data_IF_694976762426
#
_entry.id   IF_694976762426
#
_cell.length_a   1.000
_cell.length_b   1.000
_cell.length_c   1.000
_cell.angle_alpha   90.00
_cell.angle_beta   90.00
_cell.angle_gamma   90.00
#
_symmetry.space_group_name_H-M   'P 1'
#
loop_
_entity.id
_entity.type
_entity.pdbx_description
1 polymer ?
#
# COMPACT_ATOMS: atom_id res chain seq x y z
N UNK A 1 31.80 -34.56 1.75
CA UNK A 1 31.90 -33.61 0.78
C UNK A 1 32.50 -31.81 1.59
N UNK A 2 33.83 -31.65 0.69
CA UNK A 2 33.94 -29.90 1.03
C UNK A 2 32.77 -29.13 0.57
N UNK A 3 32.67 -27.93 1.16
CA UNK A 3 32.11 -26.28 0.82
C UNK A 3 32.58 -26.21 -0.85
N UNK A 4 31.55 -26.47 -1.47
CA UNK A 4 31.64 -25.80 -2.47
C UNK A 4 31.82 -24.19 -2.79
N UNK A 5 33.06 -23.56 -2.96
CA UNK A 5 33.21 -22.40 -2.40
C UNK A 5 33.23 -21.44 -4.46
N UNK A 6 32.97 -22.04 -5.34
CA UNK A 6 33.11 -21.34 -6.44
C UNK A 6 32.18 -21.32 -7.46
N UNK A 7 30.91 -22.13 -7.25
CA UNK A 7 30.12 -22.70 -8.16
C UNK A 7 28.90 -23.02 -7.52
N UNK A 8 27.53 -22.25 -7.31
CA UNK A 8 26.60 -22.49 -6.56
C UNK A 8 24.78 -22.62 -7.49
N UNK A 9 23.94 -23.35 -7.15
CA UNK A 9 22.81 -22.51 -8.14
C UNK A 9 21.64 -22.43 -6.86
N UNK A 10 21.53 -21.27 -7.41
CA UNK A 10 20.23 -20.21 -6.53
C UNK A 10 18.88 -21.00 -6.89
N UNK A 11 18.96 -21.61 -5.70
CA UNK A 11 17.37 -22.36 -5.62
C UNK A 11 16.19 -21.56 -5.19
N UNK A 12 16.85 -20.69 -4.07
CA UNK A 12 15.39 -19.76 -4.03
C UNK A 12 15.57 -18.06 -3.47
N UNK A 13 14.90 -17.29 -3.54
CA UNK A 13 15.03 -16.52 -2.49
C UNK A 13 13.82 -16.61 -1.48
N UNK A 14 14.19 -17.15 -0.01
CA UNK A 14 13.38 -16.95 1.00
C UNK A 14 12.82 -15.39 1.51
N UNK A 15 13.04 -14.73 1.91
CA UNK A 15 12.49 -13.72 2.08
C UNK A 15 13.60 -12.43 2.08
N UNK A 16 13.21 -11.67 2.23
CA UNK A 16 13.68 -9.84 2.15
C UNK A 16 13.63 -9.13 3.82
N UNK A 17 13.93 -8.19 4.60
CA UNK A 17 13.87 -7.60 5.73
C UNK A 17 14.85 -6.68 5.53
N UNK A 18 14.04 -5.70 5.64
CA UNK A 18 14.54 -3.86 6.06
C UNK A 18 14.49 -3.85 7.22
N UNK A 19 15.58 -3.34 8.03
CA UNK A 19 15.70 -2.41 9.23
C UNK A 19 16.17 -1.03 8.98
N UNK A 20 15.59 -0.28 10.19
CA UNK A 20 16.52 1.24 9.91
C UNK A 20 17.54 1.32 10.80
N UNK A 21 17.94 2.07 9.74
CA UNK A 21 19.70 2.43 9.81
C UNK A 21 20.55 2.44 11.24
N UNK A 22 19.00 3.53 12.00
CA UNK A 22 19.84 3.81 13.10
C UNK A 22 19.60 3.20 14.81
N UNK A 23 18.63 2.52 14.95
CA UNK A 23 17.67 1.74 15.38
C UNK A 23 18.08 0.24 15.67
N UNK A 24 18.33 -0.26 14.14
CA UNK A 24 18.54 -1.53 13.41
C UNK A 24 17.08 -2.38 14.26
N UNK A 25 16.16 -1.66 13.91
CA UNK A 25 14.56 -2.30 14.27
C UNK A 25 14.55 -2.32 12.85
N UNK A 26 13.27 -4.10 12.70
CA UNK A 26 12.79 -4.30 11.24
C UNK A 26 12.05 -3.80 11.26
N UNK A 27 11.65 -2.80 9.98
CA UNK A 27 10.51 -1.87 9.71
C UNK A 27 9.83 -3.06 9.05
N UNK A 28 9.91 -3.61 7.97
CA UNK A 28 9.18 -4.65 7.26
C UNK A 28 9.61 -5.60 7.25
N UNK A 29 8.98 -7.13 6.87
CA UNK A 29 9.70 -8.37 6.38
C UNK A 29 8.85 -8.53 5.00
N UNK A 30 9.10 -9.61 4.00
CA UNK A 30 8.33 -9.55 3.12
C UNK A 30 8.88 -11.69 2.42
N UNK A 31 7.96 -11.97 2.54
CA UNK A 31 8.20 -13.91 2.25
C UNK A 31 7.72 -14.18 1.15
N UNK A 32 6.88 -13.29 0.39
CA UNK A 32 6.35 -14.06 -1.41
C UNK A 32 7.36 -13.40 -2.73
N UNK A 33 8.30 -13.02 -2.44
CA UNK A 33 9.11 -12.44 -3.35
C UNK A 33 9.17 -13.55 -4.81
N UNK A 34 8.90 -12.64 -5.93
CA UNK A 34 8.58 -13.16 -7.49
C UNK A 34 9.81 -12.13 -8.02
N UNK A 35 10.42 -12.77 -9.06
CA UNK A 35 11.41 -12.53 -10.03
C UNK A 35 12.42 -11.32 -9.38
N UNK A 36 13.48 -12.09 -8.21
CA UNK A 36 13.79 -11.08 -7.58
C UNK A 36 15.25 -11.06 -8.68
N UNK A 37 15.47 -9.57 -8.87
CA UNK A 37 16.47 -9.70 -9.63
C UNK A 37 17.87 -8.63 -8.89
N UNK A 38 19.13 -8.54 -8.59
CA UNK A 38 19.97 -7.60 -8.18
C UNK A 38 21.11 -7.16 -9.36
N UNK A 39 20.98 -5.72 -10.12
CA UNK A 39 21.73 -5.24 -11.07
C UNK A 39 22.94 -4.07 -10.62
N UNK A 40 23.98 -4.66 -11.17
CA UNK A 40 25.23 -3.79 -11.33
C UNK A 40 25.27 -2.84 -11.99
N UNK A 41 25.55 -1.25 -12.19
CA UNK A 41 25.91 -0.75 -13.69
C UNK A 41 27.14 0.32 -13.08
N UNK A 42 27.80 0.44 -14.07
CA UNK A 42 28.91 1.80 -14.37
C UNK A 42 28.69 2.54 -14.97
N UNK A 43 29.41 3.79 -14.75
CA UNK A 43 29.54 5.00 -16.44
C UNK A 43 30.94 4.96 -16.81
N UNK A 44 31.30 4.18 -18.26
CA UNK A 44 32.41 4.09 -18.72
C UNK A 44 32.65 5.57 -19.95
N UNK A 45 33.68 6.13 -19.46
CA UNK A 45 34.29 6.99 -19.98
C UNK A 45 35.44 7.04 -20.64
N UNK A 46 34.75 6.97 -22.46
CA UNK A 46 36.48 6.51 -23.31
C UNK A 46 37.36 7.27 -23.99
N UNK A 47 38.56 7.33 -23.39
CA UNK A 47 39.88 8.10 -22.68
C UNK A 47 40.70 7.61 -24.98
N UNK A 48 40.19 8.60 -25.86
CA UNK A 48 40.65 8.10 -27.11
C UNK A 48 41.99 9.06 -27.44
N UNK A 49 42.74 8.86 -28.66
CA UNK A 49 43.61 9.09 -28.71
C UNK A 49 43.49 10.36 -29.93
N UNK A 50 44.48 10.89 -30.49
CA UNK A 50 44.43 12.24 -31.53
C UNK A 50 43.74 12.00 -33.11
N UNK A 51 43.72 10.22 -32.69
CA UNK A 51 43.42 9.66 -34.16
C UNK A 51 42.02 8.80 -33.96
N UNK A 52 41.22 8.93 -32.98
CA UNK A 52 40.16 8.09 -32.03
C UNK A 52 40.17 6.87 -32.17
N UNK A 53 41.42 6.70 -32.02
CA UNK A 53 41.77 5.02 -31.56
C UNK A 53 41.73 5.25 -29.73
N UNK A 54 40.71 4.36 -29.80
CA UNK A 54 40.45 3.90 -27.75
C UNK A 54 41.81 3.93 -26.96
N UNK A 55 42.42 4.39 -26.19
CA UNK A 55 43.50 4.15 -25.48
C UNK A 55 42.92 3.25 -24.23
N UNK A 56 42.01 3.92 -23.67
CA UNK A 56 41.53 2.96 -22.50
C UNK A 56 40.16 3.64 -22.07
N UNK A 57 38.94 3.00 -21.18
CA UNK A 57 37.82 3.34 -20.16
C UNK A 57 38.20 3.30 -18.96
N UNK A 58 37.97 3.99 -18.57
CA UNK A 58 37.49 4.92 -17.25
C UNK A 58 36.20 4.92 -16.46
N UNK A 59 36.10 3.68 -15.64
CA UNK A 59 34.70 3.82 -15.14
C UNK A 59 34.09 4.04 -14.04
N UNK A 60 33.42 4.61 -13.86
CA UNK A 60 32.95 5.57 -12.49
C UNK A 60 31.13 5.01 -12.19
N UNK A 61 30.93 6.31 -11.20
CA UNK A 61 29.70 5.94 -10.83
C UNK A 61 29.06 4.51 -10.43
N UNK A 62 29.61 3.78 -10.16
CA UNK A 62 29.09 1.99 -9.73
C UNK A 62 27.33 2.58 -9.06
N UNK A 63 26.47 1.52 -9.81
CA UNK A 63 25.29 1.63 -9.37
C UNK A 63 24.79 0.18 -8.78
N UNK A 64 23.99 0.12 -7.73
CA UNK A 64 23.17 -1.29 -7.70
C UNK A 64 21.92 -1.10 -7.20
N UNK A 65 21.11 -1.91 -8.22
CA UNK A 65 19.39 -1.49 -7.87
C UNK A 65 19.01 -3.36 -7.30
N UNK A 66 18.18 -3.71 -7.00
CA UNK A 66 17.32 -4.76 -6.34
C UNK A 66 15.79 -4.94 -6.04
N UNK A 67 15.69 -5.76 -7.34
CA UNK A 67 14.12 -5.28 -7.69
C UNK A 67 13.29 -6.69 -7.36
N UNK A 68 12.31 -6.81 -7.23
CA UNK A 68 11.38 -7.51 -7.11
C UNK A 68 9.96 -7.24 -6.88
N UNK A 69 9.13 -8.15 -6.99
CA UNK A 69 7.22 -8.20 -6.45
C UNK A 69 7.18 -8.87 -5.53
N UNK A 70 6.52 -8.69 -4.90
CA UNK A 70 5.66 -9.18 -3.72
C UNK A 70 3.97 -9.67 -4.57
N UNK A 71 4.05 -11.08 -4.10
CA UNK A 71 2.39 -11.45 -4.71
C UNK A 71 1.56 -11.10 -3.99
N UNK A 72 1.93 -10.56 -2.89
CA UNK A 72 0.82 -10.39 -2.07
C UNK A 72 0.37 -8.69 -1.80
N UNK A 73 -0.62 -7.79 -1.56
CA UNK A 73 -0.69 -6.50 -1.29
C UNK A 73 0.16 -6.25 0.02
N UNK A 74 1.04 -5.42 0.24
CA UNK A 74 1.81 -5.12 1.59
C UNK A 74 1.61 -3.68 2.66
N UNK A 75 0.74 -3.81 2.84
CA UNK A 75 0.55 -2.08 3.48
C UNK A 75 1.36 -1.62 4.38
N UNK A 76 2.70 -2.66 5.04
CA UNK A 76 3.86 -2.39 5.27
C UNK A 76 5.28 -1.63 3.81
N UNK A 77 4.82 -2.44 3.39
CA UNK A 77 5.43 -2.06 1.94
C UNK A 77 5.15 -0.95 1.21
N UNK A 78 3.82 -0.67 0.99
CA UNK A 78 3.34 0.54 0.51
C UNK A 78 3.43 1.94 1.37
N UNK A 79 3.46 1.78 3.01
CA UNK A 79 3.88 2.70 3.70
C UNK A 79 5.30 2.98 3.54
N UNK A 80 6.33 2.01 3.25
CA UNK A 80 7.38 2.49 3.12
C UNK A 80 8.12 3.15 1.41
N UNK A 81 7.44 2.60 0.60
CA UNK A 81 7.89 3.24 -0.48
C UNK A 81 6.88 4.66 -0.50
N UNK A 82 5.86 4.86 -0.14
CA UNK A 82 5.13 6.46 0.50
C UNK A 82 5.83 7.26 1.07
N UNK A 83 7.53 6.37 2.20
CA UNK A 83 7.93 7.28 3.18
C UNK A 83 7.04 7.22 4.31
N UNK A 84 5.86 6.74 4.52
CA UNK A 84 4.87 7.21 5.72
C UNK A 84 4.62 5.87 6.63
N UNK A 85 3.73 5.95 7.78
CA UNK A 85 3.75 4.99 8.84
C UNK A 85 2.69 4.45 8.32
N UNK A 86 2.44 3.18 8.47
CA UNK A 86 1.02 2.52 8.72
C UNK A 86 0.67 2.82 9.90
N UNK A 87 -0.92 3.30 9.96
CA UNK A 87 -1.88 3.50 10.81
C UNK A 87 -2.67 2.37 11.47
N UNK A 88 -2.61 2.10 12.47
CA UNK A 88 -3.43 0.40 12.75
C UNK A 88 -4.24 1.22 14.29
N UNK A 89 -5.31 0.81 14.24
CA UNK A 89 -6.42 1.37 15.37
C UNK A 89 -5.79 0.54 16.64
N UNK A 90 -5.61 0.98 17.49
CA UNK A 90 -5.38 0.49 18.90
C UNK A 90 -3.54 0.31 19.17
N UNK A 91 -3.30 1.18 18.20
CA UNK A 91 -1.11 1.25 17.86
C UNK A 91 -1.13 2.81 18.07
N UNK A 92 -0.48 2.92 18.85
CA UNK A 92 0.98 4.29 18.37
C UNK A 92 -0.45 5.75 18.69
N UNK A 93 -1.01 5.20 19.41
CA UNK A 93 -1.97 6.42 19.63
C UNK A 93 -2.96 6.54 19.05
N UNK A 94 -3.26 5.57 17.83
CA UNK A 94 -4.41 5.78 17.20
C UNK A 94 -5.59 5.19 17.70
N UNK A 95 -6.54 6.25 17.78
CA UNK A 95 -8.06 5.50 18.59
C UNK A 95 -8.86 5.12 17.67
N UNK A 96 -9.37 6.38 16.52
CA UNK A 96 -10.16 5.68 15.26
C UNK A 96 -9.48 6.38 13.97
N UNK A 97 -9.87 6.00 13.27
CA UNK A 97 -9.95 5.87 11.85
C UNK A 97 -11.06 6.42 10.95
N UNK A 98 -10.94 7.22 10.36
CA UNK A 98 -12.15 7.82 9.06
C UNK A 98 -12.35 6.82 8.51
N UNK A 99 -13.46 6.33 8.08
CA UNK A 99 -13.55 5.61 6.57
C UNK A 99 -14.71 5.77 5.73
N UNK A 100 -14.74 5.10 4.76
CA UNK A 100 -15.51 5.55 3.95
C UNK A 100 -17.12 4.80 3.78
N UNK A 101 -18.11 4.73 3.67
CA UNK A 101 -19.51 4.06 3.13
C UNK A 101 -20.14 4.60 2.26
N UNK A 102 -20.50 3.42 1.21
CA UNK A 102 -22.03 3.86 0.44
C UNK A 102 -23.31 2.64 0.62
N UNK A 103 -24.39 3.01 1.16
CA UNK A 103 -25.54 2.23 1.47
C UNK A 103 -26.42 2.35 -0.02
N UNK A 104 -27.35 1.42 -0.07
CA UNK A 104 -28.50 1.72 -1.00
C UNK A 104 -29.73 0.82 0.07
N UNK A 105 -30.58 2.26 0.19
CA UNK A 105 -31.82 1.90 1.22
C UNK A 105 -32.79 1.75 0.68
N UNK A 106 -33.48 0.81 1.15
CA UNK A 106 -34.82 0.31 0.34
C UNK A 106 -35.44 1.36 1.04
N UNK A 107 -36.61 2.50 0.44
CA UNK A 107 -37.91 3.50 1.28
C UNK A 107 -38.79 2.47 1.62
N UNK A 108 -39.23 2.73 2.51
CA UNK A 108 -40.30 2.00 2.82
C UNK A 108 -41.21 2.31 3.58
N UNK A 109 -42.54 2.29 3.73
CA UNK A 109 -43.89 3.35 3.89
C UNK A 109 -44.85 2.49 5.10
N UNK A 110 -45.21 3.37 5.97
CA UNK A 110 -46.50 2.77 7.23
C UNK A 110 -47.65 3.91 6.71
N UNK A 111 -48.62 2.57 6.65
CA UNK A 111 -50.02 3.49 6.38
C UNK A 111 -50.51 3.48 8.39
N UNK A 112 -50.96 4.41 8.63
CA UNK A 112 -51.67 4.70 9.52
C UNK A 112 -52.97 5.18 9.69
N UNK A 113 -53.94 4.20 10.70
CA UNK A 113 -55.49 4.88 10.42
C UNK A 113 -56.03 3.32 9.27
N UNK A 114 -57.56 3.37 9.82
CA UNK A 114 -58.18 2.81 8.36
C UNK A 114 -59.27 3.53 7.60
N UNK A 115 -59.75 3.14 6.93
CA UNK A 115 -60.37 3.62 6.07
C UNK A 115 -60.46 5.38 5.40
N UNK A 116 -60.98 6.09 5.19
CA UNK A 116 -61.16 7.37 4.44
C UNK A 116 -60.00 8.21 5.47
N UNK A 117 -59.48 7.69 6.06
CA UNK A 117 -58.71 8.69 7.35
C UNK A 117 -56.76 7.80 7.40
N UNK A 118 -56.78 6.72 6.12
CA UNK A 118 -55.65 6.22 6.41
C UNK A 118 -54.53 7.30 5.94
N UNK A 119 -53.23 7.37 6.82
CA UNK A 119 -52.03 8.37 6.40
C UNK A 119 -50.90 7.65 5.95
N UNK A 120 -50.41 7.35 4.74
CA UNK A 120 -49.13 6.57 4.51
C UNK A 120 -48.32 7.75 4.61
N UNK A 121 -46.87 7.23 5.18
CA UNK A 121 -46.11 8.33 6.07
C UNK A 121 -44.89 7.31 5.12
N UNK A 122 -43.52 8.03 5.01
CA UNK A 122 -42.17 7.07 4.12
C UNK A 122 -41.42 6.93 5.93
N UNK A 123 -41.25 6.13 6.03
CA UNK A 123 -40.29 5.36 7.35
C UNK A 123 -39.01 5.99 7.29
N UNK A 124 -38.35 6.68 8.06
CA UNK A 124 -37.09 7.27 8.48
C UNK A 124 -36.01 5.86 7.91
N UNK A 125 -35.10 5.69 6.90
CA UNK A 125 -33.56 4.99 7.07
C UNK A 125 -32.82 5.08 7.98
N UNK A 126 -32.26 3.91 7.87
CA UNK A 126 -30.90 3.65 8.94
C UNK A 126 -29.92 3.43 8.83
N UNK A 127 -29.01 3.95 8.17
CA UNK A 127 -27.29 3.46 7.77
C UNK A 127 -26.81 2.42 8.55
N UNK A 128 -26.02 1.59 8.37
CA UNK A 128 -25.19 0.54 9.28
C UNK A 128 -24.09 1.60 10.39
N UNK A 129 -23.71 2.65 10.29
CA UNK A 129 -22.93 3.26 10.70
C UNK A 129 -23.56 4.75 11.19
N UNK A 130 -22.77 5.28 12.57
CA UNK A 130 -23.20 6.64 12.76
C UNK A 130 -22.55 7.72 11.73
N UNK A 131 -22.85 8.55 11.26
CA UNK A 131 -22.03 9.03 10.15
C UNK A 131 -21.42 10.17 10.74
N UNK A 132 -20.26 10.57 10.17
CA UNK A 132 -19.80 11.98 10.69
C UNK A 132 -20.66 13.49 10.59
N UNK A 133 -20.67 13.92 11.42
CA UNK A 133 -21.23 15.39 11.06
C UNK A 133 -20.92 15.93 9.91
N UNK A 134 -21.77 16.32 9.16
CA UNK A 134 -21.92 17.00 7.90
C UNK A 134 -21.06 16.24 7.02
N UNK A 135 -21.04 14.46 6.91
CA UNK A 135 -20.45 14.05 5.82
C UNK A 135 -20.99 13.78 4.56
N UNK A 136 -22.68 13.76 4.55
CA UNK A 136 -23.27 13.53 4.19
C UNK A 136 -23.74 14.73 3.24
N UNK A 137 -23.50 15.24 2.63
CA UNK A 137 -24.09 16.41 1.61
C UNK A 137 -25.01 16.03 1.14
N UNK A 138 -25.10 14.97 0.27
CA UNK A 138 -26.68 14.82 -0.76
C UNK A 138 -27.08 13.19 -0.49
N UNK A 139 -27.99 12.82 -1.06
CA UNK A 139 -28.66 11.51 -1.16
C UNK A 139 -29.44 11.70 -2.25
N UNK A 140 -29.28 10.45 -2.97
CA UNK A 140 -29.64 10.15 -4.23
C UNK A 140 -30.44 9.20 -4.49
N UNK A 141 -31.83 9.31 -5.04
CA UNK A 141 -32.79 8.12 -5.86
C UNK A 141 -31.35 7.16 -6.60
N UNK A 142 -32.30 5.80 -6.54
CA UNK A 142 -32.07 4.79 -7.52
C UNK A 142 -33.05 4.57 -8.12
N UNK A 143 -32.91 4.87 -9.70
CA UNK A 143 -33.98 4.54 -10.65
C UNK A 143 -33.22 3.67 -11.61
N UNK A 144 -33.87 2.25 -12.02
CA UNK A 144 -33.32 1.62 -12.97
C UNK A 144 -31.74 1.20 -12.93
N UNK A 145 -31.66 1.27 -11.33
CA UNK A 145 -29.83 1.10 -11.27
C UNK A 145 -29.43 2.11 -11.41
N UNK A 146 -29.87 3.38 -11.66
CA UNK A 146 -28.80 4.23 -12.25
C UNK A 146 -29.09 5.44 -10.69
N UNK A 147 -28.31 6.63 -11.04
CA UNK A 147 -28.65 7.62 -10.13
C UNK A 147 -29.34 8.69 -10.52
N UNK A 148 -30.65 8.63 -9.55
CA UNK A 148 -31.88 9.82 -10.25
C UNK A 148 -31.49 10.64 -9.28
N UNK A 149 -32.82 11.56 -8.83
CA UNK A 149 -32.45 12.67 -8.40
C UNK A 149 -31.90 12.76 -7.31
N UNK A 150 -31.25 13.82 -6.70
CA UNK A 150 -30.31 14.69 -6.05
C UNK A 150 -30.91 15.17 -4.62
N UNK A 151 -30.93 14.94 -3.75
CA UNK A 151 -31.89 15.56 -2.95
C UNK A 151 -30.58 16.02 -1.29
N UNK A 152 -30.91 17.08 -1.19
CA UNK A 152 -29.60 17.71 -0.07
C UNK A 152 -30.05 17.93 1.21
N UNK A 153 -28.97 17.68 2.29
CA UNK A 153 -29.18 17.55 3.57
C UNK A 153 -29.45 18.77 4.05
N UNK A 154 -30.43 19.21 4.89
CA UNK A 154 -31.04 20.20 5.76
C UNK A 154 -31.18 20.00 7.41
N UNK A 155 -31.64 21.21 7.39
CA UNK A 155 -31.57 21.04 9.09
C UNK A 155 -32.63 20.86 9.65
N UNK A 156 -33.87 20.18 8.74
CA UNK A 156 -35.27 19.59 8.76
C UNK A 156 -35.65 19.12 7.48
N UNK A 157 -36.33 18.06 7.51
CA UNK A 157 -37.04 17.17 6.03
C UNK A 157 -38.04 18.27 5.77
N UNK A 158 -38.36 18.23 4.24
CA UNK A 158 -39.09 18.83 3.82
C UNK A 158 -39.34 18.24 2.62
N UNK A 159 -39.95 18.86 1.24
CA UNK A 159 -40.38 18.55 0.04
C UNK A 159 -38.90 17.93 -0.99
N UNK A 160 -37.94 18.90 -0.48
CA UNK A 160 -36.35 19.00 -1.39
C UNK A 160 -35.39 18.44 -0.64
N UNK A 161 -35.61 18.72 0.82
CA UNK A 161 -34.20 18.44 1.81
C UNK A 161 -34.64 16.93 2.83
N UNK A 162 -33.57 16.03 3.07
CA UNK A 162 -33.39 15.30 3.58
C UNK A 162 -33.01 15.78 4.91
N UNK A 163 -33.23 15.17 6.53
CA UNK A 163 -32.44 15.43 7.55
C UNK A 163 -31.76 13.67 7.97
N UNK A 164 -30.53 14.34 8.34
CA UNK A 164 -29.74 13.64 9.00
C UNK A 164 -29.70 13.09 10.14
N UNK A 165 -29.76 12.57 10.96
CA UNK A 165 -29.78 12.57 12.57
C UNK A 165 -28.23 11.93 13.21
N UNK A 166 -27.74 12.13 13.85
CA UNK A 166 -26.33 12.00 14.66
C UNK A 166 -25.85 10.37 14.80
N UNK A 167 -27.51 10.07 14.88
CA UNK A 167 -27.57 8.72 15.06
C UNK A 167 -27.57 7.46 13.73
N UNK A 168 -26.92 7.94 12.43
CA UNK A 168 -27.69 7.54 11.13
C UNK A 168 -28.64 7.42 11.04
N UNK A 169 -29.88 7.59 11.39
CA UNK A 169 -31.33 8.15 11.02
C UNK A 169 -31.56 8.84 10.07
N UNK A 170 -31.93 8.75 8.65
CA UNK A 170 -32.64 9.53 8.23
C UNK A 170 -34.13 9.57 7.33
N UNK A 171 -34.45 11.21 8.17
CA UNK A 171 -35.76 11.41 7.02
C UNK A 171 -35.77 11.92 6.29
N UNK A 172 -36.23 10.79 4.96
CA UNK A 172 -36.14 11.25 3.46
C UNK A 172 -37.36 12.57 3.05
N UNK A 173 -36.87 13.20 2.14
CA UNK A 173 -37.99 14.06 1.71
C UNK A 173 -39.49 13.63 1.11
N UNK A 174 -40.05 14.77 1.71
CA UNK A 174 -41.75 13.81 1.06
C UNK A 174 -41.96 13.73 -0.07
N UNK A 175 -40.86 14.32 -1.22
CA UNK A 175 -41.39 13.28 -2.31
C UNK A 175 -40.76 11.88 -2.69
N UNK A 176 -40.29 11.96 -2.35
CA UNK A 176 -39.42 10.01 -2.57
C UNK A 176 -40.08 9.41 -1.54
N UNK A 177 -41.10 8.73 -2.29
CA UNK A 177 -42.25 7.83 -1.72
C UNK A 177 -42.06 6.79 -1.69
N UNK A 178 -41.29 6.01 -2.43
CA UNK A 178 -40.67 4.80 -2.45
C UNK A 178 -39.51 4.71 -3.45
N UNK A 179 -39.08 3.15 -3.65
CA UNK A 179 -37.98 2.92 -4.32
C UNK A 179 -36.75 3.26 -3.49
N UNK A 180 -35.68 2.84 -4.19
CA UNK A 180 -33.73 2.86 -3.48
C UNK A 180 -33.62 4.10 -3.04
N UNK A 181 -32.39 4.38 -2.13
CA UNK A 181 -31.76 5.77 -1.90
C UNK A 181 -29.94 5.39 -1.70
N UNK A 182 -29.94 6.15 -2.52
CA UNK A 182 -28.02 5.98 -2.72
C UNK A 182 -27.35 7.07 -1.25
N UNK A 183 -26.46 6.72 -0.59
CA UNK A 183 -25.87 7.72 0.39
C UNK A 183 -24.74 7.21 0.59
N UNK A 184 -23.79 8.20 0.11
CA UNK A 184 -22.23 8.18 1.01
C UNK A 184 -22.03 8.64 2.19
N UNK A 185 -21.03 8.18 2.63
CA UNK A 185 -20.93 8.80 4.70
C UNK A 185 -19.56 8.80 4.95
N UNK A 186 -18.80 9.24 5.73
CA UNK A 186 -17.76 8.89 6.40
C UNK A 186 -18.39 8.82 8.13
N UNK A 187 -17.87 7.63 8.51
CA UNK A 187 -17.78 7.07 9.95
C UNK A 187 -16.56 6.58 10.24
N UNK A 188 -16.86 7.33 12.15
CA UNK A 188 -15.25 6.34 12.90
C UNK A 188 -15.11 4.91 12.88
N UNK A 189 -14.30 4.33 12.85
CA UNK A 189 -14.14 2.84 13.06
C UNK A 189 -13.23 2.50 14.04
N UNK A 190 -13.20 1.05 14.77
CA UNK A 190 -12.34 1.15 15.92
C UNK A 190 -11.40 -0.10 15.08
N UNK A 191 -11.50 -0.31 14.00
CA UNK A 191 -11.13 -1.73 13.39
C UNK A 191 -10.69 -1.69 12.03
N UNK A 192 -9.93 -0.25 11.51
CA UNK A 192 -9.24 -0.28 10.39
C UNK A 192 -7.50 0.14 10.44
N UNK A 193 -7.09 -0.18 9.29
CA UNK A 193 -5.73 -0.30 8.77
C UNK A 193 -6.01 0.94 7.91
N UNK A 194 -4.56 1.92 7.94
CA UNK A 194 -4.74 3.25 7.03
C UNK A 194 -3.30 3.44 6.50
N UNK A 195 -3.26 3.63 5.34
CA UNK A 195 -1.91 3.99 4.49
C UNK A 195 -1.90 5.10 3.75
N UNK A 196 -1.26 6.22 4.25
CA UNK A 196 -1.64 7.82 3.56
C UNK A 196 -0.47 7.68 2.94
N UNK A 197 -0.42 8.44 1.11
CA UNK A 197 0.25 8.80 0.33
C UNK A 197 0.45 10.38 0.14
N UNK A 198 1.44 10.89 1.27
CA UNK A 198 1.58 12.44 1.06
C UNK A 198 2.58 13.23 0.35
N UNK A 199 2.46 14.29 -0.24
CA UNK A 199 2.81 14.65 -1.67
C UNK A 199 4.74 15.36 -0.62
N UNK A 200 4.65 15.48 0.19
CA UNK A 200 6.09 16.10 0.77
C UNK A 200 6.99 15.10 1.44
N UNK A 201 6.57 13.70 1.59
CA UNK A 201 7.08 12.14 2.14
C UNK A 201 7.51 11.36 1.18
N UNK A 202 8.76 11.28 1.83
CA UNK A 202 9.63 9.89 0.90
C UNK A 202 10.15 9.33 1.04
N UNK A 203 10.31 7.80 0.88
CA UNK A 203 11.17 6.51 1.57
C UNK A 203 12.55 6.85 2.22
N UNK A 204 12.73 6.46 3.22
CA UNK A 204 14.06 6.50 3.77
C UNK A 204 14.49 5.83 3.57
N UNK A 205 15.75 6.07 4.39
CA UNK A 205 17.34 4.89 3.86
C UNK A 205 16.86 4.06 5.04
N UNK A 206 17.45 2.45 4.53
CA UNK A 206 17.22 1.64 5.33
C UNK A 206 17.95 0.35 4.99
N UNK A 207 18.72 -0.70 5.92
CA UNK A 207 19.55 -1.68 5.14
C UNK A 207 18.41 -2.61 5.07
N UNK A 208 19.30 -3.08 4.46
CA UNK A 208 18.52 -4.68 3.65
C UNK A 208 19.24 -6.00 3.13
N UNK A 209 18.80 -6.82 4.44
CA UNK A 209 18.94 -8.24 3.82
C UNK A 209 18.16 -9.18 2.89
N UNK A 210 18.88 -9.91 2.32
CA UNK A 210 18.32 -10.68 1.57
C UNK A 210 18.60 -12.17 1.90
N UNK A 211 17.18 -13.06 2.42
CA UNK A 211 17.48 -14.40 2.06
C UNK A 211 17.51 -15.25 1.50
N UNK A 212 18.26 -16.14 0.79
CA UNK A 212 17.99 -17.44 0.01
C UNK A 212 18.95 -18.37 -0.03
N UNK A 213 18.00 -19.73 -0.61
CA UNK A 213 19.03 -20.78 -0.56
C UNK A 213 19.52 -21.20 -1.85
N UNK A 214 20.75 -21.73 -1.72
CA UNK A 214 22.02 -22.15 -2.60
C UNK A 214 21.97 -24.07 -2.93
N UNK A 215 21.79 -24.52 -3.69
CA UNK A 215 21.99 -25.89 -3.67
C UNK A 215 23.93 -26.19 -4.22
N UNK A 216 24.38 -26.65 -4.28
CA UNK A 216 25.71 -27.41 -4.37
C UNK A 216 25.13 -28.06 -5.80
N UNK A 217 26.28 -27.53 -7.14
CA UNK A 217 26.52 -28.45 -8.12
C UNK A 217 26.24 -29.94 -8.26
N UNK A 218 27.44 -30.15 -7.04
CA UNK A 218 27.82 -31.88 -7.69
C UNK A 218 27.01 -32.44 -6.68
N UNK A 219 25.90 -31.95 -5.78
CA UNK A 219 25.11 -32.58 -4.72
C UNK A 219 23.57 -31.82 -4.42
N UNK A 220 22.91 -32.38 -5.24
CA UNK A 220 21.64 -31.25 -5.34
C UNK A 220 20.76 -31.31 -3.75
N UNK A 221 21.22 -32.06 -2.99
CA UNK A 221 20.60 -32.13 -1.88
C UNK A 221 21.42 -31.70 -0.50
N UNK A 222 22.54 -30.97 -0.91
CA UNK A 222 22.83 -30.04 0.00
C UNK A 222 22.41 -28.61 -0.11
N UNK A 223 21.99 -28.11 0.80
CA UNK A 223 21.34 -26.75 0.83
C UNK A 223 22.19 -25.72 1.12
N UNK A 224 22.93 -24.79 1.22
CA UNK A 224 23.17 -23.65 1.71
C UNK A 224 22.43 -22.79 2.16
N UNK A 225 22.75 -22.06 3.11
CA UNK A 225 22.25 -21.01 3.15
C UNK A 225 22.85 -19.30 2.81
N UNK A 226 22.07 -18.68 2.33
CA UNK A 226 22.73 -18.01 1.31
C UNK A 226 22.15 -15.83 1.71
N UNK A 227 23.04 -15.06 1.96
CA UNK A 227 22.66 -13.58 2.26
C UNK A 227 22.78 -12.62 1.18
N UNK A 228 22.43 -11.71 1.23
CA UNK A 228 22.88 -10.35 0.45
C UNK A 228 22.31 -9.74 1.31
N UNK A 229 23.53 -8.61 1.92
CA UNK A 229 23.52 -7.69 2.73
C UNK A 229 23.70 -6.49 1.99
N UNK A 230 22.76 -5.38 1.62
CA UNK A 230 22.68 -4.48 1.56
C UNK A 230 22.75 -3.59 2.92
N UNK A 231 24.12 -2.54 3.11
CA UNK A 231 24.15 -1.72 4.39
C UNK A 231 23.31 -0.59 4.49
N UNK A 232 23.21 -0.30 3.28
CA UNK A 232 22.67 1.46 2.78
C UNK A 232 21.30 1.10 1.47
N UNK A 233 20.51 1.11 1.31
CA UNK A 233 19.36 0.98 0.12
C UNK A 233 18.34 1.79 0.39
N UNK A 234 17.62 2.44 -0.35
CA UNK A 234 16.77 3.40 -0.23
C UNK A 234 15.94 2.73 -1.79
N UNK A 235 13.81 2.56 -1.07
CA UNK A 235 13.08 2.30 -2.25
C UNK A 235 13.20 3.51 -3.20
N UNK A 236 13.04 2.75 -4.49
CA UNK A 236 12.73 3.60 -5.21
C UNK A 236 11.38 4.63 -5.37
N UNK A 237 11.55 6.14 -5.58
CA UNK A 237 9.59 6.27 -5.30
C UNK A 237 9.44 6.86 -6.86
N UNK A 238 9.85 7.19 -7.64
CA UNK A 238 9.66 7.42 -9.52
C UNK A 238 8.85 6.84 -9.73
N UNK A 239 8.66 5.13 -9.35
CA UNK A 239 7.57 4.78 -9.91
C UNK A 239 7.09 3.54 -8.80
N UNK A 240 5.73 4.03 -8.21
CA UNK A 240 4.76 2.75 -7.22
C UNK A 240 4.31 2.38 -7.81
N UNK A 241 3.79 1.29 -8.43
CA UNK A 241 2.70 0.63 -8.82
C UNK A 241 1.92 -0.46 -7.98
N UNK A 242 0.80 0.14 -7.52
CA UNK A 242 0.11 -1.01 -7.18
C UNK A 242 -1.11 -1.85 -8.15
N UNK A 243 -0.94 -2.97 -8.16
CA UNK A 243 -1.53 -3.28 -9.62
C UNK A 243 -3.48 -4.14 -8.71
N UNK A 244 -4.20 -3.19 -8.90
CA UNK A 244 -5.91 -3.38 -8.75
C UNK A 244 -6.20 -4.47 -9.15
N UNK A 245 -6.05 -5.89 -9.58
CA UNK A 245 -6.56 -6.60 -9.92
C UNK A 245 -6.00 -7.92 -9.41
N UNK A 246 -7.10 -8.85 -8.96
CA UNK A 246 -7.15 -10.23 -8.71
C UNK A 246 -6.07 -10.91 -8.27
N UNK A 247 -4.85 -10.69 -9.05
CA UNK A 247 -3.82 -11.59 -9.26
C UNK A 247 -2.62 -10.47 -9.84
N UNK A 248 -3.03 -9.53 -8.72
CA UNK A 248 -2.07 -8.15 -8.77
C UNK A 248 -0.67 -8.37 -8.02
N UNK A 249 0.02 -8.16 -8.40
CA UNK A 249 1.48 -8.27 -7.78
C UNK A 249 1.87 -6.47 -7.23
N UNK A 250 2.97 -6.62 -6.06
CA UNK A 250 3.37 -5.22 -5.85
C UNK A 250 4.86 -5.12 -5.82
N UNK A 251 4.96 -4.33 -6.83
CA UNK A 251 6.67 -4.28 -7.60
C UNK A 251 7.13 -3.05 -6.36
N UNK A 252 8.52 -3.77 -6.34
CA UNK A 252 9.43 -2.40 -6.11
C UNK A 252 10.86 -2.24 -6.28
N UNK A 253 11.19 -1.66 -5.81
CA UNK A 253 13.11 -1.84 -6.35
C UNK A 253 13.66 -1.01 -4.74
N UNK A 254 14.76 -1.25 -4.74
CA UNK A 254 15.55 -0.62 -3.91
C UNK A 254 16.77 0.01 -4.72
N UNK A 255 17.06 1.12 -4.32
CA UNK A 255 18.56 1.84 -5.05
C UNK A 255 19.73 1.58 -3.92
N UNK A 256 20.89 0.66 -3.91
CA UNK A 256 21.58 0.33 -3.19
C UNK A 256 22.43 1.72 -3.02
N UNK A 257 22.89 2.58 -2.11
CA UNK A 257 23.89 3.77 -1.88
C UNK A 257 24.82 3.03 -1.32
N UNK A 258 26.02 3.26 -1.29
CA UNK A 258 27.05 3.74 -0.41
C UNK A 258 26.75 4.12 1.09
N UNK A 259 27.27 3.88 2.10
CA UNK A 259 27.04 4.95 3.48
C UNK A 259 28.31 5.70 3.42
N UNK A 260 28.21 6.91 3.23
CA UNK A 260 28.99 7.79 2.84
C UNK A 260 29.22 8.56 4.28
N UNK A 261 28.75 8.31 5.50
CA UNK A 261 29.23 8.58 6.53
C UNK A 261 29.58 6.96 7.24
N UNK A 262 29.90 5.94 6.54
CA UNK A 262 30.85 4.49 7.45
C UNK A 262 32.30 5.37 7.56
N UNK A 263 32.53 4.41 8.39
CA UNK A 263 34.54 4.70 8.57
C UNK A 263 35.01 4.58 7.15
N UNK A 264 36.19 4.93 7.31
CA UNK A 264 37.41 4.70 6.55
C UNK A 264 37.04 3.32 5.76
N UNK A 265 37.14 3.10 4.45
CA UNK A 265 37.11 1.61 4.25
C UNK A 265 35.86 0.87 4.21
N UNK A 266 34.99 1.06 4.63
CA UNK A 266 33.73 0.65 4.44
C UNK A 266 32.61 1.24 3.22
N UNK A 267 32.96 0.84 1.59
CA UNK A 267 33.12 1.28 0.33
C UNK A 267 31.88 0.45 -0.18
N UNK A 268 31.29 -0.48 0.55
CA UNK A 268 30.67 -1.55 0.09
C UNK A 268 28.71 -1.51 -0.49
N UNK A 269 28.69 -1.63 -1.64
CA UNK A 269 27.67 -1.02 -2.08
C UNK A 269 26.44 -2.56 -1.44
N UNK A 270 26.99 -3.69 -1.87
CA UNK A 270 26.11 -5.06 -1.00
C UNK A 270 27.50 -6.14 -0.96
N UNK A 271 26.64 -7.00 0.13
CA UNK A 271 28.15 -8.39 0.19
C UNK A 271 26.95 -9.09 -0.02
N UNK A 272 27.79 -10.81 -0.83
CA UNK A 272 27.37 -12.12 -0.91
C UNK A 272 27.78 -12.62 0.17
N UNK A 273 27.00 -13.68 1.37
CA UNK A 273 27.39 -14.68 2.19
C UNK A 273 26.60 -15.56 1.96
N UNK A 274 27.59 -17.15 1.36
CA UNK A 274 27.32 -18.06 1.98
C UNK A 274 27.97 -19.48 3.09
N UNK A 275 27.08 -19.58 3.73
CA UNK A 275 27.09 -20.61 5.02
C UNK A 275 26.71 -21.69 5.00
N UNK A 276 27.74 -23.09 5.50
CA UNK A 276 26.60 -24.03 5.77
C UNK A 276 25.76 -24.21 6.61
#
# INVERSE_FOLDING_TARGET
MAFNKNEVILDRVRSLTCHDLETKKMLLRLTSLEEPSLNTTAEGEEVVDAIGALITTLYRAKKATFSASNSLVSLDLAAAQYGTKKEVVGKDGVEKIVDYAYEILKVETETTGEGDSAVTTVKPVKLAHAPIKNSIKWIYTIENNEVGTAYAVGAAANETDALVADDGTITLPTSVTSGKVYVEYQYETETAVRVVNKASEFPSAVSVVIYAYFRDVCNENKIYSGKIVCPKAKLNPESVELALTATGKHPFEFVINRDYCAEEGQDELFEIILSE
#
